data_IF_008205705895
#
_entry.id   IF_008205705895
#
_cell.length_a   1.000
_cell.length_b   1.000
_cell.length_c   1.000
_cell.angle_alpha   90.00
_cell.angle_beta   90.00
_cell.angle_gamma   90.00
#
_symmetry.space_group_name_H-M   'P 1'
#
loop_
_entity.id
_entity.type
_entity.pdbx_description
1 polymer ?
#
# COMPACT_ATOMS: atom_id res chain seq x y z
N UNK A 1 8.22 -19.62 14.79
CA UNK A 1 8.11 -19.88 12.92
C UNK A 1 7.08 -19.81 12.26
N UNK A 2 6.37 -18.83 11.84
CA UNK A 2 5.15 -18.34 11.37
C UNK A 2 4.17 -17.25 10.71
N UNK A 3 5.47 -16.28 10.86
CA UNK A 3 4.97 -14.64 10.07
C UNK A 3 4.96 -14.46 9.19
N UNK A 4 4.40 -15.37 8.35
CA UNK A 4 4.74 -15.65 6.72
C UNK A 4 4.09 -16.16 5.74
N UNK A 5 3.19 -17.08 6.34
CA UNK A 5 2.10 -17.70 5.66
C UNK A 5 0.91 -17.00 4.82
N UNK A 6 0.38 -15.89 5.93
CA UNK A 6 -0.27 -14.98 5.26
C UNK A 6 0.16 -13.96 4.37
N UNK A 7 1.18 -13.78 4.18
CA UNK A 7 1.96 -12.61 3.27
C UNK A 7 1.26 -13.62 1.37
N UNK A 8 0.82 -14.66 1.49
CA UNK A 8 0.72 -15.54 0.04
C UNK A 8 -0.91 -15.11 -0.85
N UNK A 9 -1.73 -15.11 0.15
CA UNK A 9 -3.05 -14.35 -0.11
C UNK A 9 -2.99 -13.11 -0.61
N UNK A 10 -2.23 -12.27 0.00
CA UNK A 10 -1.87 -10.82 0.12
C UNK A 10 -0.85 -10.63 -1.09
N UNK A 11 0.14 -10.84 -1.13
CA UNK A 11 1.15 -11.23 -2.03
C UNK A 11 0.13 -11.34 -3.47
N UNK A 12 -0.39 -12.79 -3.64
CA UNK A 12 -1.26 -13.38 -4.41
C UNK A 12 -2.53 -12.34 -4.96
N UNK A 13 -3.42 -11.71 -4.27
CA UNK A 13 -4.42 -10.46 -4.72
C UNK A 13 -3.25 -9.44 -5.70
N UNK A 14 -2.09 -8.91 -4.93
CA UNK A 14 -1.54 -8.00 -5.78
C UNK A 14 -1.05 -8.10 -6.81
N UNK A 15 -0.49 -9.53 -6.89
CA UNK A 15 0.09 -9.65 -8.34
C UNK A 15 -1.30 -9.68 -9.51
N UNK A 16 -2.40 -9.98 -9.20
CA UNK A 16 -3.75 -9.95 -10.29
C UNK A 16 -3.85 -8.66 -10.53
N UNK A 17 -3.23 -7.74 -9.26
CA UNK A 17 -3.53 -5.94 -10.00
C UNK A 17 -2.43 -5.76 -10.90
N UNK A 18 -1.82 -6.10 -11.40
CA UNK A 18 -0.96 -5.72 -12.56
C UNK A 18 0.22 -6.37 -12.76
N UNK A 19 1.08 -7.44 -13.41
CA UNK A 19 2.03 -7.77 -14.08
C UNK A 19 3.14 -8.19 -12.79
N UNK A 20 2.95 -8.27 -11.67
CA UNK A 20 3.86 -8.30 -10.67
C UNK A 20 3.79 -9.54 -10.40
N UNK A 21 5.50 -10.42 -11.34
CA UNK A 21 6.19 -11.53 -10.93
C UNK A 21 5.63 -12.13 -12.82
N UNK A 22 6.05 -10.99 -13.96
CA UNK A 22 6.66 -11.80 -15.18
C UNK A 22 7.97 -12.55 -15.47
N UNK A 23 8.54 -12.19 -13.83
CA UNK A 23 10.07 -12.84 -14.18
C UNK A 23 10.17 -14.02 -12.45
N UNK A 24 10.83 -14.11 -12.25
CA UNK A 24 11.28 -14.74 -10.74
C UNK A 24 11.73 -13.63 -10.26
N UNK A 25 11.25 -12.83 -9.54
CA UNK A 25 11.23 -11.96 -8.95
C UNK A 25 11.23 -12.37 -7.63
N UNK A 26 12.29 -12.47 -6.57
CA UNK A 26 12.18 -12.94 -5.09
C UNK A 26 11.03 -12.00 -4.22
N UNK A 27 10.13 -12.83 -3.21
CA UNK A 27 9.68 -11.83 -2.42
C UNK A 27 10.09 -10.57 -2.01
N UNK A 28 11.51 -10.59 -1.60
CA UNK A 28 12.01 -8.99 -1.37
C UNK A 28 12.02 -8.27 -2.61
N UNK A 29 11.91 -8.42 -3.65
CA UNK A 29 11.55 -7.54 -4.63
C UNK A 29 10.08 -6.53 -4.23
N UNK A 30 9.67 -8.18 -4.38
CA UNK A 30 7.51 -7.58 -4.65
C UNK A 30 7.86 -6.53 -3.24
N UNK A 31 7.93 -6.75 -1.88
CA UNK A 31 7.68 -6.01 -0.68
C UNK A 31 8.52 -4.86 -1.19
N UNK A 32 10.07 -4.52 -1.84
CA UNK A 32 10.38 -3.11 -2.45
C UNK A 32 9.40 -2.43 -3.35
N UNK A 33 9.29 -3.17 -4.19
CA UNK A 33 8.19 -2.81 -5.04
C UNK A 33 6.29 -1.94 -4.55
N UNK A 34 6.24 -2.51 -3.59
CA UNK A 34 5.05 -2.65 -2.74
C UNK A 34 5.58 -1.09 -1.98
N UNK A 35 6.79 -0.91 -1.42
CA UNK A 35 7.11 -0.04 -0.55
C UNK A 35 7.50 1.54 -1.45
N UNK A 36 7.42 1.08 -2.96
CA UNK A 36 7.59 2.32 -3.44
C UNK A 36 6.56 3.43 -3.91
N UNK A 37 5.39 2.91 -2.90
CA UNK A 37 4.06 4.18 -2.41
C UNK A 37 3.36 4.55 -3.56
N UNK A 38 3.94 4.11 -5.17
CA UNK A 38 3.08 4.77 -6.34
C UNK A 38 2.26 3.42 -6.44
N UNK A 39 2.61 1.91 -6.43
CA UNK A 39 1.55 1.23 -7.09
C UNK A 39 0.27 0.89 -6.46
N UNK A 40 0.52 0.80 -5.01
CA UNK A 40 -1.11 1.15 -3.99
C UNK A 40 -1.59 2.07 -4.51
N UNK A 41 -1.23 2.77 -4.49
CA UNK A 41 -2.08 4.59 -4.96
C UNK A 41 -2.79 4.30 -6.35
N UNK A 42 -2.01 3.78 -7.60
CA UNK A 42 -2.77 3.14 -8.78
C UNK A 42 -3.94 2.31 -8.39
N UNK A 43 -3.47 1.73 -7.77
CA UNK A 43 -4.82 0.61 -7.38
C UNK A 43 -5.66 1.23 -7.02
N UNK A 44 -5.45 2.10 -5.85
CA UNK A 44 -6.60 3.12 -4.93
C UNK A 44 -7.00 4.08 -5.71
N UNK A 45 -6.77 4.48 -7.12
CA UNK A 45 -7.53 5.43 -7.84
C UNK A 45 -8.48 4.27 -8.89
N UNK A 46 -7.65 3.13 -9.04
CA UNK A 46 -8.61 2.23 -9.65
C UNK A 46 -9.76 1.64 -8.83
N UNK A 47 -9.80 1.60 -7.60
CA UNK A 47 -10.97 1.49 -6.78
C UNK A 47 -12.12 2.99 -6.48
N UNK A 48 -11.04 4.08 -6.56
CA UNK A 48 -12.01 4.99 -6.23
C UNK A 48 -11.72 6.43 -7.20
N UNK A 49 -12.30 6.81 -8.59
CA UNK A 49 -11.69 7.51 -9.41
C UNK A 49 -11.97 8.66 -8.83
N UNK A 50 -12.82 8.82 -7.75
CA UNK A 50 -13.31 10.53 -7.14
C UNK A 50 -11.80 11.81 -6.94
N UNK A 51 -10.75 11.22 -6.36
CA UNK A 51 -9.79 12.00 -5.81
C UNK A 51 -9.14 11.92 -6.58
N UNK A 52 -9.80 13.56 -7.51
CA UNK A 52 -9.11 13.66 -9.16
C UNK A 52 -7.59 14.67 -8.64
N UNK A 53 -7.84 15.01 -8.04
CA UNK A 53 -6.47 16.36 -7.52
C UNK A 53 -5.53 16.67 -6.91
N UNK A 54 -5.06 14.61 -6.72
CA UNK A 54 -4.10 14.42 -5.52
C UNK A 54 -2.96 13.46 -6.66
N UNK A 55 -2.43 14.50 -7.19
CA UNK A 55 -0.63 14.23 -7.70
C UNK A 55 -0.11 13.39 -7.27
N UNK A 56 -0.10 12.24 -7.66
CA UNK A 56 0.99 10.99 -7.45
C UNK A 56 2.31 11.29 -7.33
N UNK A 57 3.20 11.19 -6.87
CA UNK A 57 4.75 11.38 -7.35
C UNK A 57 5.22 10.28 -8.13
N UNK A 58 5.01 10.05 -9.84
CA UNK A 58 5.29 9.15 -10.20
C UNK A 58 6.44 8.32 -10.47
N UNK A 59 7.77 9.64 -10.08
CA UNK A 59 9.07 9.30 -10.06
C UNK A 59 9.53 9.95 -8.51
N UNK A 60 9.74 8.56 -7.98
CA UNK A 60 10.08 8.87 -6.43
C UNK A 60 11.59 8.27 -6.49
N UNK A 61 12.28 8.19 -7.63
CA UNK A 61 14.09 8.01 -7.16
C UNK A 61 14.65 7.90 -6.28
N UNK A 62 14.36 7.05 -5.07
CA UNK A 62 14.56 6.45 -3.20
C UNK A 62 14.55 8.07 -2.52
N UNK A 63 13.96 9.22 -3.03
CA UNK A 63 13.25 10.49 -2.23
C UNK A 63 12.20 9.62 -1.32
N UNK A 64 12.93 9.71 -0.34
CA UNK A 64 12.03 9.48 1.38
C UNK A 64 10.45 10.53 1.25
N UNK A 65 11.03 12.28 0.88
CA UNK A 65 10.00 12.93 0.88
C UNK A 65 8.55 12.42 -0.01
N UNK A 66 9.06 12.35 -1.45
CA UNK A 66 8.40 11.69 -2.41
C UNK A 66 7.88 10.32 -2.02
N UNK A 67 8.24 9.74 -1.34
CA UNK A 67 7.40 8.41 -0.92
C UNK A 67 6.53 8.67 0.48
N UNK A 68 6.63 9.68 1.34
CA UNK A 68 6.06 9.87 2.70
C UNK A 68 5.02 11.08 1.98
N UNK A 69 5.21 11.41 1.05
CA UNK A 69 3.77 12.43 0.32
C UNK A 69 3.11 10.69 -0.53
N UNK A 70 3.44 10.46 -0.93
CA UNK A 70 2.75 9.08 -1.46
C UNK A 70 1.88 8.32 -0.74
N UNK A 71 2.49 7.52 0.41
CA UNK A 71 2.07 6.69 1.23
C UNK A 71 0.74 7.99 2.17
N UNK A 72 1.46 9.40 2.01
CA UNK A 72 0.18 9.92 2.98
C UNK A 72 -1.55 10.24 2.26
N UNK A 73 -0.60 10.31 1.11
CA UNK A 73 -2.32 10.65 -0.17
C UNK A 73 -3.19 8.84 0.21
N UNK A 74 -1.75 7.98 0.04
CA UNK A 74 -2.87 6.89 -0.02
C UNK A 74 -3.80 6.77 1.52
N UNK A 75 -2.89 6.60 2.34
CA UNK A 75 -3.78 6.68 3.79
C UNK A 75 -5.04 7.21 3.37
N UNK A 76 -4.76 8.21 3.80
CA UNK A 76 -6.23 9.77 3.63
C UNK A 76 -7.31 9.09 2.44
N UNK A 77 -6.77 8.37 1.28
CA UNK A 77 -7.72 8.37 0.28
C UNK A 77 -8.40 7.00 0.71
N UNK A 78 -8.04 5.89 1.19
CA UNK A 78 -8.23 5.03 1.89
C UNK A 78 -9.38 5.07 3.05
N UNK A 79 -8.83 6.03 4.38
CA UNK A 79 -10.06 6.44 4.76
C UNK A 79 -10.93 7.25 4.51
N UNK A 80 -10.94 8.06 3.30
CA UNK A 80 -12.28 8.89 2.55
C UNK A 80 -13.31 7.85 2.10
N UNK A 81 -12.35 6.95 1.58
CA UNK A 81 -13.46 5.62 0.95
C UNK A 81 -14.05 4.82 2.23
N UNK A 82 -13.58 4.34 2.96
CA UNK A 82 -14.00 3.79 3.89
C UNK A 82 -15.08 5.07 4.55
N UNK A 83 -15.25 5.82 4.67
CA UNK A 83 -15.61 6.91 5.55
C UNK A 83 -17.17 7.06 4.99
N UNK A 84 -16.61 7.27 3.48
CA UNK A 84 -17.83 8.58 2.53
C UNK A 84 -18.24 7.36 1.69
N UNK A 85 -17.57 6.35 1.03
CA UNK A 85 -18.23 5.39 0.32
C UNK A 85 -19.03 4.23 0.97
N UNK A 86 -18.15 3.49 1.81
CA UNK A 86 -18.52 2.61 2.81
C UNK A 86 -19.20 2.35 3.80
N UNK A 87 -19.22 3.54 4.06
CA UNK A 87 -19.76 4.26 5.20
C UNK A 87 -19.84 3.02 6.68
N UNK A 88 -18.09 3.27 6.63
CA UNK A 88 -17.50 1.94 7.83
C UNK A 88 -16.56 2.70 8.53
N UNK A 89 -16.28 2.27 9.58
CA UNK A 89 -15.09 3.04 10.52
C UNK A 89 -14.27 1.83 10.53
N UNK A 90 -13.30 2.37 10.15
CA UNK A 90 -11.19 1.77 10.47
C UNK A 90 -11.55 1.87 12.11
N UNK A 91 -11.36 0.46 12.43
CA UNK A 91 -11.32 0.37 13.98
C UNK A 91 -9.63 0.00 14.26
N UNK A 92 -8.97 -0.32 13.25
CA UNK A 92 -7.24 -0.65 13.39
C UNK A 92 -6.82 1.03 13.44
N UNK A 93 -5.55 0.88 14.03
CA UNK A 93 -4.56 2.16 13.86
C UNK A 93 -4.58 2.32 12.52
N UNK A 94 -4.21 3.40 12.15
CA UNK A 94 -3.88 4.02 10.36
C UNK A 94 -2.69 3.66 10.38
N UNK A 95 -1.77 3.30 9.44
CA UNK A 95 -0.48 2.99 9.16
C UNK A 95 0.43 4.04 9.24
N UNK A 96 1.42 3.77 9.92
CA UNK A 96 2.39 4.96 10.42
C UNK A 96 3.78 5.01 8.78
N UNK A 97 3.12 5.67 8.17
CA UNK A 97 4.04 6.22 6.95
C UNK A 97 5.56 6.65 7.16
N UNK A 98 5.71 6.88 8.50
CA UNK A 98 7.24 7.21 8.94
C UNK A 98 7.81 6.30 8.72
N UNK A 99 7.78 5.31 9.62
CA UNK A 99 7.73 3.96 10.10
C UNK A 99 8.22 3.14 8.76
N UNK A 100 7.54 2.86 7.66
CA UNK A 100 7.47 2.37 6.85
C UNK A 100 8.42 2.87 5.72
N UNK A 101 8.98 4.13 5.93
CA UNK A 101 10.02 4.80 4.69
C UNK A 101 11.34 4.89 5.78
N UNK A 102 11.23 4.87 6.94
CA UNK A 102 12.51 4.85 7.43
C UNK A 102 13.28 3.62 8.03
N UNK A 103 12.69 2.64 7.99
CA UNK A 103 13.38 1.51 7.98
C UNK A 103 12.48 0.19 7.12
N UNK A 104 12.67 -0.08 6.13
CA UNK A 104 11.71 -0.70 5.34
C UNK A 104 11.42 -2.10 5.27
N UNK A 105 13.00 -2.36 5.87
CA UNK A 105 13.26 -4.13 5.92
C UNK A 105 12.66 -4.11 7.43
N UNK A 106 12.46 -3.51 8.38
CA UNK A 106 12.59 -3.68 9.57
C UNK A 106 11.05 -4.70 10.43
N UNK A 107 10.81 -5.47 10.74
CA UNK A 107 9.55 -6.49 11.36
C UNK A 107 8.39 -5.53 11.31
N UNK A 108 8.82 -4.25 12.16
CA UNK A 108 7.64 -3.15 12.35
C UNK A 108 7.31 -2.57 10.64
N UNK A 109 7.92 -1.83 10.08
CA UNK A 109 7.90 -1.68 8.86
C UNK A 109 6.94 -2.51 7.84
N UNK A 110 7.16 -3.82 7.67
CA UNK A 110 6.68 -5.20 7.59
C UNK A 110 4.80 -4.93 8.08
N UNK A 111 4.59 -4.76 9.27
CA UNK A 111 3.52 -4.65 10.00
C UNK A 111 2.59 -3.85 9.33
N UNK A 112 3.09 -2.22 9.54
CA UNK A 112 2.87 -1.18 9.04
C UNK A 112 2.11 -1.36 7.01
N UNK A 113 3.49 -1.96 6.61
CA UNK A 113 3.07 -2.09 5.08
C UNK A 113 1.55 -3.35 4.61
N UNK A 114 1.69 -4.24 6.17
CA UNK A 114 0.58 -4.82 5.71
C UNK A 114 -0.60 -4.36 6.20
N UNK A 115 -0.63 -3.65 7.32
CA UNK A 115 -2.11 -2.37 7.21
C UNK A 115 -2.52 -1.94 6.28
N UNK A 116 -1.42 -0.77 5.52
CA UNK A 116 -1.84 -0.46 4.13
C UNK A 116 -2.35 -1.48 3.25
N UNK A 117 -1.63 -2.59 2.88
CA UNK A 117 -2.39 -3.66 2.30
C UNK A 117 -4.04 -3.96 2.52
N UNK A 118 -4.08 -4.51 3.93
CA UNK A 118 -5.61 -4.78 4.35
C UNK A 118 -6.16 -4.04 4.08
N UNK A 119 -5.81 -2.74 4.03
CA UNK A 119 -6.90 -1.52 4.22
C UNK A 119 -7.24 -1.31 2.58
N UNK A 120 -6.32 -1.17 1.80
CA UNK A 120 -6.79 -1.24 0.31
C UNK A 120 -7.31 -2.59 -0.21
N UNK A 121 -7.48 -3.57 0.08
CA UNK A 121 -7.90 -4.88 -0.18
C UNK A 121 -9.36 -4.50 0.45
N UNK A 122 -9.71 -4.37 1.42
CA UNK A 122 -10.91 -3.68 2.26
C UNK A 122 -11.93 -2.72 1.45
N UNK A 123 -10.85 -2.26 0.39
CA UNK A 123 -12.10 -1.14 -0.61
C UNK A 123 -12.14 -1.62 -1.47
N UNK A 124 -11.49 -2.79 -2.13
CA UNK A 124 -11.89 -3.77 -3.11
C UNK A 124 -12.74 -4.48 -3.00
N UNK A 125 -13.13 -5.48 -2.33
CA UNK A 125 -14.06 -6.21 -1.85
C UNK A 125 -15.45 -5.34 -0.87
#
# INVERSE_FOLDING_TARGET
QGGARWLIPLVTWVKTFGQFGSGSQDNLTMYMDLGDCIFLNQIMLQIDPRPTNQRINKHVNNDVNLCIQNLTILVRNIKTYYQEVLQQLIVMNLPNVLMIVREPLSGKSMEEIRKVLLLVMGCAV
#
